data_IF_446695847019
#
_entry.id   IF_446695847019
#
_cell.length_a   1.000
_cell.length_b   1.000
_cell.length_c   1.000
_cell.angle_alpha   90.00
_cell.angle_beta   90.00
_cell.angle_gamma   90.00
#
_symmetry.space_group_name_H-M   'P 1'
#
loop_
_entity.id
_entity.type
_entity.pdbx_description
1 polymer ?
#
# COMPACT_ATOMS: atom_id res chain seq x y z
N UNK A 1 25.96 -35.99 26.55
CA UNK A 1 26.91 -35.22 26.52
C UNK A 1 27.09 -35.37 24.64
N UNK A 2 26.73 -34.56 24.05
CA UNK A 2 26.93 -34.38 22.51
C UNK A 2 27.25 -32.70 21.96
N UNK A 3 28.15 -32.17 21.78
CA UNK A 3 28.53 -30.73 20.83
C UNK A 3 29.37 -31.29 19.61
N UNK A 4 28.45 -31.16 18.37
CA UNK A 4 29.23 -30.84 17.14
C UNK A 4 29.13 -30.06 16.42
N UNK A 5 30.50 -29.83 16.66
CA UNK A 5 31.75 -28.80 15.53
C UNK A 5 31.22 -27.10 15.04
N UNK A 6 32.20 -26.80 14.95
CA UNK A 6 31.83 -25.25 14.10
C UNK A 6 31.97 -25.37 12.49
N UNK A 7 31.53 -24.62 11.82
CA UNK A 7 31.81 -24.59 10.08
C UNK A 7 31.89 -23.29 9.81
N UNK A 8 32.84 -22.83 8.64
CA UNK A 8 33.79 -21.65 8.41
C UNK A 8 33.09 -20.58 7.64
N UNK A 9 32.89 -19.36 8.61
CA UNK A 9 33.32 -18.26 7.55
C UNK A 9 33.40 -18.19 6.57
N UNK A 10 32.70 -17.28 5.58
CA UNK A 10 32.59 -17.02 3.80
C UNK A 10 32.10 -15.45 4.15
N UNK A 11 32.88 -14.34 4.22
CA UNK A 11 32.53 -13.56 4.18
C UNK A 11 32.66 -13.25 2.77
N UNK A 12 31.33 -12.33 2.47
CA UNK A 12 31.23 -11.59 1.30
C UNK A 12 30.45 -10.13 1.62
N UNK A 13 30.69 -9.23 1.64
CA UNK A 13 31.39 -8.27 1.43
C UNK A 13 30.49 -7.81 0.13
N UNK A 14 29.66 -7.13 0.34
CA UNK A 14 28.97 -6.06 -0.85
C UNK A 14 29.18 -4.86 -0.04
N UNK A 15 29.75 -3.85 -0.29
CA UNK A 15 30.12 -2.78 -0.25
C UNK A 15 29.01 -1.65 -1.35
N UNK A 16 27.68 -1.50 -0.61
CA UNK A 16 27.10 -0.02 -1.60
C UNK A 16 26.41 0.59 0.16
N UNK A 17 27.69 1.40 0.25
CA UNK A 17 27.35 3.02 1.40
C UNK A 17 27.51 3.66 0.40
N UNK A 18 26.46 4.40 -0.19
CA UNK A 18 26.34 5.84 -0.78
C UNK A 18 25.47 6.34 0.54
N UNK A 19 25.27 7.40 1.02
CA UNK A 19 24.36 7.63 1.88
C UNK A 19 23.34 8.19 1.41
N UNK A 20 22.24 8.43 1.60
CA UNK A 20 20.93 8.75 1.51
C UNK A 20 20.08 8.93 3.03
N UNK A 21 20.30 9.84 3.74
CA UNK A 21 20.00 10.57 4.89
C UNK A 21 18.49 10.48 4.57
N UNK A 22 17.71 9.74 3.87
CA UNK A 22 16.18 9.60 4.32
C UNK A 22 15.76 9.96 5.62
N UNK A 23 15.64 11.12 6.09
CA UNK A 23 14.92 11.57 7.30
C UNK A 23 14.12 10.45 7.81
N UNK A 24 14.24 9.49 8.78
CA UNK A 24 13.78 9.02 9.86
C UNK A 24 12.80 10.22 10.95
N UNK A 25 11.78 11.32 10.24
CA UNK A 25 11.03 11.91 11.02
C UNK A 25 9.41 11.72 10.42
N UNK A 26 9.06 10.30 10.07
CA UNK A 26 7.17 10.81 10.31
C UNK A 26 6.71 10.52 11.47
N UNK A 27 6.32 12.03 11.09
CA UNK A 27 5.65 12.56 12.26
C UNK A 27 4.08 11.52 12.81
N UNK A 28 4.00 11.62 14.76
CA UNK A 28 2.84 10.93 14.81
C UNK A 28 3.06 9.54 14.63
N UNK A 29 2.85 8.58 15.69
CA UNK A 29 2.30 7.51 15.58
C UNK A 29 0.79 7.33 15.25
N UNK A 30 0.52 7.51 14.19
CA UNK A 30 -0.93 7.44 13.60
C UNK A 30 -1.37 6.16 14.83
N UNK A 31 -2.32 5.77 15.83
CA UNK A 31 -2.79 4.91 16.08
C UNK A 31 -3.87 4.38 15.23
N UNK A 32 -3.19 3.51 14.73
CA UNK A 32 -3.62 2.63 13.25
C UNK A 32 -4.77 1.18 13.67
N UNK A 33 -5.26 1.86 14.97
CA UNK A 33 -6.37 0.82 14.69
C UNK A 33 -7.75 1.01 14.70
N UNK A 34 -7.76 1.87 13.43
CA UNK A 34 -8.92 1.57 12.42
C UNK A 34 -8.91 0.46 11.23
N UNK A 35 -9.96 0.09 11.31
CA UNK A 35 -9.83 -0.94 10.46
C UNK A 35 -10.72 -0.56 8.74
N UNK A 36 -9.69 -0.85 7.94
CA UNK A 36 -10.52 -0.25 6.48
C UNK A 36 -11.59 -0.42 6.14
N UNK A 37 -12.28 -0.08 5.21
CA UNK A 37 -13.80 -0.55 4.95
C UNK A 37 -13.61 -2.00 4.36
N UNK A 38 -14.87 -2.55 4.43
CA UNK A 38 -15.11 -3.62 3.88
C UNK A 38 -14.85 -3.49 2.31
N UNK A 39 -14.06 -4.42 1.26
CA UNK A 39 -14.35 -4.43 0.08
C UNK A 39 -15.99 -3.91 -0.47
N UNK A 40 -15.76 -3.31 -1.46
CA UNK A 40 -16.91 -3.04 -2.33
C UNK A 40 -17.30 -3.76 -3.06
N UNK A 41 -18.76 -4.24 -2.66
CA UNK A 41 -19.78 -5.22 -3.46
C UNK A 41 -20.28 -4.95 -4.54
N UNK A 42 -20.20 -4.94 -5.44
CA UNK A 42 -21.16 -4.42 -6.91
C UNK A 42 -22.18 -5.46 -7.55
N UNK A 43 -23.21 -5.26 -7.21
CA UNK A 43 -24.53 -5.96 -7.46
C UNK A 43 -25.29 -5.18 -8.43
N UNK A 44 -25.94 -5.69 -10.16
CA UNK A 44 -26.24 -5.44 -10.73
C UNK A 44 -27.65 -4.46 -10.30
N UNK A 45 -28.16 -4.65 -8.79
CA UNK A 45 -29.10 -3.37 -8.38
C UNK A 45 -28.26 -2.77 -7.53
N UNK A 46 -28.91 -1.47 -7.70
CA UNK A 46 -28.07 -0.25 -6.86
C UNK A 46 -26.64 0.16 -6.29
N UNK A 47 -25.85 -0.30 -7.73
CA UNK A 47 -24.06 -0.06 -7.36
C UNK A 47 -24.01 1.25 -7.57
N UNK A 48 -24.91 2.59 -7.96
CA UNK A 48 -24.09 3.85 -7.69
C UNK A 48 -24.52 4.15 -5.99
N UNK A 49 -25.26 3.66 -4.83
CA UNK A 49 -25.95 3.76 -4.25
C UNK A 49 -25.02 2.63 -3.00
N UNK A 50 -24.24 1.69 -3.56
CA UNK A 50 -23.67 1.10 -3.03
C UNK A 50 -21.84 1.73 -2.91
N UNK A 51 -21.83 2.04 -4.33
CA UNK A 51 -20.37 3.11 -4.46
C UNK A 51 -20.31 4.25 -3.49
N UNK A 52 -21.26 4.98 -3.06
CA UNK A 52 -21.73 6.28 -2.58
C UNK A 52 -21.33 6.26 -1.39
N UNK A 53 -21.92 4.82 -0.37
CA UNK A 53 -21.88 3.99 0.49
C UNK A 53 -20.54 3.91 1.12
N UNK A 54 -19.88 3.05 0.67
CA UNK A 54 -18.62 2.39 0.69
C UNK A 54 -17.62 3.75 0.08
N UNK A 55 -17.20 4.74 -0.30
CA UNK A 55 -16.96 6.09 -0.59
C UNK A 55 -16.77 7.42 0.71
N UNK A 56 -17.88 7.11 1.53
CA UNK A 56 -17.81 7.82 2.68
C UNK A 56 -17.55 6.87 4.12
N UNK A 57 -17.12 5.53 3.80
CA UNK A 57 -16.39 4.77 4.72
C UNK A 57 -15.16 4.41 4.71
N UNK A 58 -14.28 4.92 3.30
CA UNK A 58 -13.10 5.10 2.75
C UNK A 58 -12.61 6.35 3.14
N UNK A 59 -13.00 7.74 3.27
CA UNK A 59 -13.17 8.81 3.51
C UNK A 59 -12.82 8.96 5.04
N UNK A 60 -13.96 7.99 5.61
CA UNK A 60 -14.09 8.14 7.24
C UNK A 60 -12.47 7.48 7.48
N UNK A 61 -12.15 6.42 6.91
CA UNK A 61 -11.20 5.90 7.27
C UNK A 61 -9.89 6.40 6.77
N UNK A 62 -10.11 7.17 5.65
CA UNK A 62 -8.74 7.54 4.96
C UNK A 62 -7.85 8.99 6.44
N UNK A 63 -8.90 9.40 6.68
CA UNK A 63 -9.27 10.55 7.91
C UNK A 63 -8.46 10.09 9.20
N UNK A 64 -9.32 9.09 9.49
CA UNK A 64 -8.86 8.43 10.50
C UNK A 64 -7.52 7.77 10.91
N UNK A 65 -7.17 7.57 9.95
CA UNK A 65 -5.76 6.88 9.51
C UNK A 65 -4.39 7.51 9.12
N UNK A 66 -5.01 8.81 8.71
CA UNK A 66 -3.86 10.20 8.66
C UNK A 66 -3.45 9.77 7.24
N UNK A 67 -3.91 9.37 5.89
CA UNK A 67 -3.59 8.57 4.49
C UNK A 67 -2.93 10.01 4.54
N UNK A 68 -3.59 11.07 3.97
CA UNK A 68 -3.07 11.99 3.48
C UNK A 68 -1.33 12.63 3.85
N UNK A 69 -0.98 12.74 5.15
CA UNK A 69 0.01 12.53 5.42
C UNK A 69 1.38 11.58 5.13
N UNK A 70 1.25 10.60 4.68
CA UNK A 70 1.97 9.33 4.23
C UNK A 70 2.40 9.43 2.41
N UNK A 71 3.55 8.90 2.70
CA UNK A 71 3.85 8.59 1.25
C UNK A 71 2.26 8.36 -0.17
N UNK A 72 2.22 9.23 -1.06
CA UNK A 72 1.64 8.79 -2.43
C UNK A 72 1.67 7.33 -2.46
N UNK A 73 2.24 6.66 -2.51
CA UNK A 73 2.48 5.31 -2.77
C UNK A 73 1.85 4.50 -2.03
N UNK A 74 1.50 4.48 -0.39
CA UNK A 74 1.35 4.15 0.70
C UNK A 74 -0.47 4.06 0.34
N UNK A 75 -0.58 5.65 0.32
CA UNK A 75 -2.38 5.88 0.16
C UNK A 75 -2.82 5.41 -1.27
N UNK A 76 -1.64 5.04 -2.65
CA UNK A 76 -3.09 4.32 -3.10
C UNK A 76 -3.02 3.03 -3.21
N UNK A 77 -2.12 2.61 -2.23
CA UNK A 77 -2.09 1.33 -1.97
C UNK A 77 -2.73 0.50 -1.25
N UNK A 78 -2.86 1.98 -0.22
CA UNK A 78 -4.33 1.45 1.14
C UNK A 78 -5.63 1.59 0.24
N UNK A 79 -5.60 2.52 -0.82
CA UNK A 79 -7.28 2.48 -1.61
C UNK A 79 -7.33 1.46 -2.42
N UNK A 80 -5.94 1.01 -3.09
CA UNK A 80 -6.46 -0.38 -4.23
C UNK A 80 -6.55 -1.50 -3.24
N UNK A 81 -6.15 -1.87 -1.83
CA UNK A 81 -6.63 -2.93 -0.98
C UNK A 81 -7.27 -2.71 -0.05
N UNK A 82 -8.01 -1.78 -0.49
CA UNK A 82 -9.15 -1.44 0.93
C UNK A 82 -10.52 -1.56 -0.42
N UNK A 83 -10.59 -1.58 -1.57
CA UNK A 83 -11.45 -1.50 -2.57
C UNK A 83 -11.99 -2.63 -2.91
N UNK A 84 -10.86 -3.89 -3.09
CA UNK A 84 -11.02 -5.03 -3.39
C UNK A 84 -10.50 -5.41 -4.92
N UNK A 85 -10.10 -7.19 -4.72
CA UNK A 85 -9.68 -7.92 -6.12
C UNK A 85 -10.13 -7.08 -7.42
N UNK A 86 -11.86 -7.04 -6.97
CA UNK A 86 -12.12 -6.81 -8.85
C UNK A 86 -11.30 -5.34 -9.32
N UNK A 87 -11.18 -4.33 -8.67
CA UNK A 87 -10.17 -3.50 -8.79
C UNK A 87 -8.78 -3.87 -9.83
N UNK A 88 -8.21 -4.84 -9.75
CA UNK A 88 -7.06 -5.32 -10.17
C UNK A 88 -7.22 -5.75 -11.80
N UNK A 89 -8.70 -6.13 -11.84
CA UNK A 89 -8.91 -6.40 -13.14
C UNK A 89 -9.22 -5.30 -14.73
N UNK A 90 -9.70 -4.36 -13.70
CA UNK A 90 -10.37 -3.26 -14.15
C UNK A 90 -9.16 -1.86 -14.01
N UNK A 91 -8.08 -2.01 -13.61
CA UNK A 91 -6.27 -1.33 -13.70
C UNK A 91 -5.77 -2.14 -14.17
N UNK A 92 -5.81 -3.00 -14.41
CA UNK A 92 -4.92 -4.17 -15.59
C UNK A 92 -5.54 -3.79 -16.69
N UNK A 93 -6.75 -3.47 -17.22
CA UNK A 93 -7.43 -3.12 -18.28
C UNK A 93 -7.07 -1.94 -18.61
N UNK A 94 -6.84 -1.17 -18.10
CA UNK A 94 -5.88 0.50 -18.61
C UNK A 94 -4.88 -0.25 -19.15
N UNK A 95 -5.07 -0.66 -20.54
CA UNK A 95 -3.61 -0.21 -21.36
C UNK A 95 -3.25 1.61 -21.64
N UNK A 96 -2.20 1.48 -20.22
CA UNK A 96 -1.50 2.60 -20.97
C UNK A 96 -0.35 1.99 -21.54
N UNK A 97 0.31 2.60 -23.00
CA UNK A 97 0.69 2.52 -24.00
C UNK A 97 2.02 3.02 -23.27
N UNK A 98 3.16 2.35 -22.82
CA UNK A 98 4.71 2.36 -21.76
C UNK A 98 5.07 3.78 -22.72
N UNK A 99 4.19 4.46 -24.19
CA UNK A 99 4.46 5.66 -24.47
C UNK A 99 4.24 6.63 -23.78
N UNK A 100 3.09 6.73 -23.28
CA UNK A 100 2.07 8.03 -22.04
C UNK A 100 3.57 8.02 -20.47
N UNK A 101 4.02 6.95 -19.98
CA UNK A 101 4.87 6.75 -18.69
C UNK A 101 6.02 7.79 -18.84
N UNK A 102 6.28 8.38 -19.52
CA UNK A 102 7.71 9.23 -19.60
C UNK A 102 7.48 10.79 -19.70
N UNK A 103 6.03 11.19 -20.09
CA UNK A 103 5.54 12.92 -20.00
C UNK A 103 4.51 12.92 -18.62
N UNK A 104 5.13 12.12 -17.44
CA UNK A 104 4.00 12.37 -16.42
C UNK A 104 5.11 12.72 -15.37
#
# INVERSE_FOLDING_TARGET
HMVPKPSKRTSRTNKYEDEEDHGQTYAAKADSNCKPPKHLVISEDGMGSSWKKWLQQWKWYSTAACLSSRPPEIQVASFMSAIGPDVIDIYNSFSLDDDQAEDL
#
